data_IF_716403917273
#
_entry.id   IF_716403917273
#
_cell.length_a   1.000
_cell.length_b   1.000
_cell.length_c   1.000
_cell.angle_alpha   90.00
_cell.angle_beta   90.00
_cell.angle_gamma   90.00
#
_symmetry.space_group_name_H-M   'P 1'
#
loop_
_entity.id
_entity.type
_entity.pdbx_description
1 polymer ?
#
# COMPACT_ATOMS: atom_id res chain seq x y z
N UNK A 1 -5.82 64.98 47.19
CA UNK A 1 -5.96 64.45 46.81
C UNK A 1 -4.76 63.83 45.32
N UNK A 2 -4.95 62.62 45.82
CA UNK A 2 -3.82 61.62 44.88
C UNK A 2 -4.08 60.32 45.17
N UNK A 3 -5.27 59.61 44.90
CA UNK A 3 -5.61 57.90 44.40
C UNK A 3 -5.85 57.82 42.70
N UNK A 4 -5.20 57.35 41.99
CA UNK A 4 -5.52 56.70 40.60
C UNK A 4 -4.12 56.38 39.87
N UNK A 5 -3.54 55.29 40.10
CA UNK A 5 -2.73 55.27 39.09
C UNK A 5 -2.34 53.59 39.26
N UNK A 6 -3.68 52.76 39.21
CA UNK A 6 -2.95 51.37 39.55
C UNK A 6 -4.52 50.62 38.78
N UNK A 7 -4.17 50.88 37.61
CA UNK A 7 -5.32 49.77 36.98
C UNK A 7 -5.17 49.69 35.22
N UNK A 8 -3.59 49.85 34.33
CA UNK A 8 -3.51 49.64 33.29
C UNK A 8 -2.67 49.39 32.55
N UNK A 9 -1.90 47.57 33.95
CA UNK A 9 -0.84 46.82 33.16
C UNK A 9 -1.30 45.50 33.06
N UNK A 10 -2.52 44.78 33.45
CA UNK A 10 -2.55 43.36 33.58
C UNK A 10 -3.58 42.90 32.36
N UNK A 11 -3.94 44.18 31.33
CA UNK A 11 -4.50 44.08 30.45
C UNK A 11 -3.78 43.42 28.95
N UNK A 12 -2.59 43.23 29.01
CA UNK A 12 -2.36 42.54 27.68
C UNK A 12 -1.70 41.20 27.48
N UNK A 13 -1.70 40.67 28.58
CA UNK A 13 -1.03 38.91 28.64
C UNK A 13 -2.35 38.29 28.56
N UNK A 14 -3.55 38.50 28.32
CA UNK A 14 -4.48 37.78 27.83
C UNK A 14 -4.53 37.22 26.73
N UNK A 15 -4.43 37.86 25.35
CA UNK A 15 -5.42 38.56 24.49
C UNK A 15 -3.96 37.59 23.52
N UNK A 16 -2.50 37.63 24.06
CA UNK A 16 -1.46 36.81 23.19
C UNK A 16 -1.53 35.38 23.54
N UNK A 17 -2.32 34.67 24.26
CA UNK A 17 -2.65 32.93 24.65
C UNK A 17 -3.75 32.74 23.87
N UNK A 18 -4.67 33.16 23.37
CA UNK A 18 -5.54 32.83 23.05
C UNK A 18 -5.71 32.47 21.35
N UNK A 19 -4.57 33.16 20.64
CA UNK A 19 -4.09 33.30 18.89
C UNK A 19 -2.81 31.79 18.89
N UNK A 20 -2.60 31.12 19.83
CA UNK A 20 -2.01 29.83 19.83
C UNK A 20 -2.60 28.33 19.73
N UNK A 21 -4.03 29.10 19.62
CA UNK A 21 -4.71 27.62 19.68
C UNK A 21 -6.16 27.19 18.65
N UNK A 22 -5.32 28.28 17.54
CA UNK A 22 -6.24 28.16 16.34
C UNK A 22 -5.61 27.41 14.98
N UNK A 23 -5.00 26.34 15.11
CA UNK A 23 -3.87 26.14 13.94
C UNK A 23 -3.55 24.90 13.64
N UNK A 24 -3.96 23.31 14.59
CA UNK A 24 -4.00 22.28 14.23
C UNK A 24 -5.12 21.85 12.90
N UNK A 25 -4.63 22.49 11.90
CA UNK A 25 -4.88 21.92 10.69
C UNK A 25 -4.22 20.53 10.79
N UNK A 26 -5.56 19.28 11.18
CA UNK A 26 -5.03 17.93 10.75
C UNK A 26 -4.61 18.16 9.60
N UNK A 27 -3.81 18.34 8.83
CA UNK A 27 -3.56 17.99 7.39
C UNK A 27 -3.17 16.71 6.82
N UNK A 28 -5.15 16.73 6.59
CA UNK A 28 -5.31 15.19 6.00
C UNK A 28 -4.63 14.72 4.66
N UNK A 29 -3.77 14.08 5.16
CA UNK A 29 -2.93 13.21 3.79
C UNK A 29 -4.18 12.81 2.93
N UNK A 30 -4.31 13.54 1.69
CA UNK A 30 -5.42 12.93 0.71
C UNK A 30 -4.86 12.08 0.61
N UNK A 31 -5.56 10.68 0.49
CA UNK A 31 -5.29 9.60 -0.07
C UNK A 31 -5.30 9.91 -1.46
N UNK A 32 -3.68 9.63 -2.34
CA UNK A 32 -3.98 10.22 -3.98
C UNK A 32 -4.14 8.16 -4.02
N UNK A 33 -5.39 7.96 -4.34
CA UNK A 33 -5.32 6.78 -5.02
C UNK A 33 -4.99 6.77 -6.73
N UNK A 34 -3.51 5.94 -6.62
CA UNK A 34 -2.93 5.65 -7.46
C UNK A 34 -3.39 4.75 -8.14
N UNK A 35 -3.38 4.37 -9.69
CA UNK A 35 -3.43 3.32 -10.11
C UNK A 35 -2.07 3.08 -11.16
N UNK A 36 -1.47 1.84 -10.73
CA UNK A 36 0.03 1.56 -11.06
C UNK A 36 -0.36 0.20 -12.34
N UNK A 37 0.49 0.10 -13.04
CA UNK A 37 0.95 -1.14 -14.04
C UNK A 37 1.54 -1.72 -13.89
N UNK A 38 1.74 -3.34 -13.86
CA UNK A 38 2.44 -4.30 -13.96
C UNK A 38 2.38 -4.83 -15.34
N UNK A 39 3.60 -5.61 -15.80
CA UNK A 39 3.71 -6.06 -17.15
C UNK A 39 5.17 -7.26 -17.11
N UNK A 40 5.07 -8.51 -17.45
CA UNK A 40 5.89 -9.15 -17.44
C UNK A 40 7.51 -8.43 -18.44
N UNK A 41 6.69 -7.61 -19.33
CA UNK A 41 7.62 -6.94 -20.36
C UNK A 41 7.92 -5.28 -19.84
N UNK A 42 7.71 -5.30 -18.36
CA UNK A 42 7.98 -4.01 -17.93
C UNK A 42 9.56 -3.56 -17.35
N UNK A 43 10.01 -2.54 -16.16
CA UNK A 43 10.88 -2.45 -15.63
C UNK A 43 10.43 -1.94 -14.52
N UNK A 44 10.90 -2.55 -13.68
CA UNK A 44 10.83 -2.11 -11.86
C UNK A 44 11.69 -0.55 -11.49
N UNK A 45 12.40 0.06 -12.76
CA UNK A 45 12.97 1.47 -12.76
C UNK A 45 11.86 2.38 -12.94
N UNK A 46 10.48 1.69 -13.95
CA UNK A 46 9.68 2.60 -14.34
C UNK A 46 8.70 3.15 -13.31
N UNK A 47 8.16 4.33 -14.01
CA UNK A 47 7.24 5.03 -13.15
C UNK A 47 5.73 4.45 -12.79
N UNK A 48 6.05 3.19 -13.49
CA UNK A 48 4.44 2.26 -12.93
C UNK A 48 3.14 2.55 -13.79
N UNK A 49 3.53 3.16 -14.72
CA UNK A 49 2.12 3.98 -15.66
C UNK A 49 1.73 2.84 -17.32
N UNK A 50 0.82 3.04 -17.58
CA UNK A 50 0.38 2.23 -18.32
C UNK A 50 1.38 1.99 -19.63
N UNK A 51 1.90 2.93 -20.18
CA UNK A 51 3.15 2.96 -21.03
C UNK A 51 4.17 3.06 -20.64
N UNK A 52 5.01 2.96 -19.44
CA UNK A 52 5.64 1.87 -18.65
C UNK A 52 5.55 1.46 -17.88
N UNK A 53 5.08 0.16 -17.37
CA UNK A 53 4.69 -0.72 -16.67
C UNK A 53 5.94 -1.41 -15.78
N UNK A 54 5.73 -1.25 -14.23
CA UNK A 54 6.70 -2.05 -13.46
C UNK A 54 6.88 -3.30 -14.00
N UNK A 55 7.73 -3.84 -13.57
CA UNK A 55 7.88 -5.47 -14.36
C UNK A 55 7.36 -6.91 -13.37
N UNK A 56 7.62 -6.37 -11.63
CA UNK A 56 7.49 -7.70 -11.14
C UNK A 56 5.70 -6.93 -9.97
N UNK A 57 5.28 -8.09 -9.64
CA UNK A 57 4.20 -7.79 -8.66
C UNK A 57 5.22 -7.40 -7.07
N UNK A 58 5.97 -7.98 -6.60
CA UNK A 58 6.45 -8.13 -5.81
C UNK A 58 7.22 -6.09 -5.79
N UNK A 59 7.55 -5.88 -7.03
CA UNK A 59 7.60 -4.12 -6.61
C UNK A 59 6.59 -3.44 -5.91
N UNK A 60 5.42 -3.66 -6.63
CA UNK A 60 3.97 -3.23 -6.02
C UNK A 60 3.88 -3.27 -4.44
N UNK A 61 3.91 -4.58 -4.51
CA UNK A 61 3.78 -4.76 -2.98
C UNK A 61 4.76 -4.17 -2.16
N UNK A 62 5.93 -3.72 -2.35
CA UNK A 62 6.91 -2.55 -1.95
C UNK A 62 7.02 -1.27 -1.76
N UNK A 63 6.11 -0.71 -2.91
CA UNK A 63 5.46 0.26 -3.51
C UNK A 63 4.38 1.17 -3.02
N UNK A 64 3.66 0.43 -3.19
CA UNK A 64 1.91 1.05 -3.12
C UNK A 64 1.84 1.49 -1.53
N UNK A 65 1.07 2.92 -1.55
CA UNK A 65 0.14 3.21 -0.40
C UNK A 65 -1.01 3.13 -0.12
N UNK A 66 -1.89 3.46 0.81
CA UNK A 66 -2.91 3.29 1.01
C UNK A 66 -3.83 3.59 -0.20
N UNK A 67 -4.81 2.85 -0.81
CA UNK A 67 -5.67 3.06 -1.80
C UNK A 67 -5.60 2.88 -2.94
N UNK A 68 -4.49 2.69 -3.56
CA UNK A 68 -3.48 2.46 -4.60
C UNK A 68 -4.13 1.49 -5.77
N UNK A 69 -3.81 0.97 -6.44
CA UNK A 69 -4.22 -0.12 -7.25
C UNK A 69 -3.15 -0.72 -8.55
N UNK A 70 -2.57 -1.68 -8.06
CA UNK A 70 -2.27 -2.52 -9.17
C UNK A 70 -2.93 -3.09 -10.35
N UNK A 71 -3.06 -2.42 -11.33
CA UNK A 71 -3.34 -3.36 -12.24
C UNK A 71 -2.22 -4.01 -13.16
N UNK A 72 -2.51 -5.20 -13.02
CA UNK A 72 -1.55 -6.59 -13.49
C UNK A 72 -1.83 -7.05 -14.60
N UNK A 73 -1.26 -6.91 -15.86
CA UNK A 73 -1.35 -7.37 -17.37
C UNK A 73 -1.11 -9.06 -17.30
N UNK A 74 -1.66 -9.50 -18.17
CA UNK A 74 -1.59 -10.87 -18.30
C UNK A 74 -0.25 -11.47 -18.68
N UNK A 75 -0.07 -12.56 -18.06
CA UNK A 75 1.41 -13.12 -17.99
C UNK A 75 1.73 -13.65 -17.08
N UNK A 76 2.74 -14.56 -17.11
CA UNK A 76 3.06 -15.49 -16.24
C UNK A 76 4.54 -14.68 -15.67
N UNK A 77 4.04 -14.69 -13.97
CA UNK A 77 5.18 -13.95 -13.08
C UNK A 77 5.58 -15.34 -12.19
N UNK A 78 7.05 -15.39 -12.68
CA UNK A 78 7.42 -16.35 -11.41
C UNK A 78 7.91 -15.39 -10.28
N UNK A 79 7.37 -15.51 -9.75
CA UNK A 79 7.30 -15.04 -8.10
C UNK A 79 7.23 -15.15 -6.92
N UNK A 80 8.10 -15.05 -5.86
CA UNK A 80 7.11 -15.36 -4.83
C UNK A 80 6.82 -13.72 -3.90
N UNK A 81 5.58 -13.52 -3.68
CA UNK A 81 4.83 -12.33 -3.51
C UNK A 81 4.67 -12.00 -1.66
N UNK A 82 5.62 -11.60 -1.34
CA UNK A 82 5.28 -10.89 0.25
C UNK A 82 4.82 -9.48 -0.53
N UNK A 83 3.69 -9.49 0.35
CA UNK A 83 2.74 -8.03 0.82
C UNK A 83 3.61 -7.52 1.87
N UNK A 84 4.10 -6.28 1.98
CA UNK A 84 4.62 -5.81 2.57
C UNK A 84 4.09 -4.21 3.12
N UNK A 85 2.79 -3.89 2.53
CA UNK A 85 1.72 -2.61 2.35
C UNK A 85 0.99 -2.88 3.28
N UNK A 86 0.27 -1.99 3.90
CA UNK A 86 -1.19 -1.82 4.17
C UNK A 86 -1.61 -0.82 4.31
N UNK A 87 -3.30 -0.82 3.76
CA UNK A 87 -4.19 -0.04 3.26
C UNK A 87 -4.53 0.58 4.48
N UNK A 88 -5.84 1.28 4.44
CA UNK A 88 -6.75 2.00 5.61
C UNK A 88 -8.05 1.79 5.73
N UNK A 89 -9.26 1.78 6.56
CA UNK A 89 -10.33 1.52 7.03
C UNK A 89 -11.26 2.05 5.30
N UNK A 90 -10.49 3.36 4.88
CA UNK A 90 -11.29 4.08 3.71
C UNK A 90 -10.37 3.87 2.52
N UNK A 91 -9.24 3.27 2.73
CA UNK A 91 -8.03 3.48 1.39
C UNK A 91 -7.37 1.86 1.62
N UNK A 92 -8.35 1.23 0.60
CA UNK A 92 -8.23 -0.53 0.87
C UNK A 92 -7.03 -0.69 -0.41
N UNK A 93 -5.97 -1.26 -0.49
CA UNK A 93 -5.03 -1.42 -1.65
C UNK A 93 -5.39 -2.61 -2.28
N UNK A 94 -5.29 -2.63 -3.31
CA UNK A 94 -5.90 -3.53 -4.62
C UNK A 94 -4.65 -4.09 -5.04
N UNK A 95 -4.34 -5.20 -5.76
CA UNK A 95 -3.63 -6.17 -6.59
C UNK A 95 -4.70 -7.13 -7.54
N UNK A 96 -4.95 -6.72 -8.73
CA UNK A 96 -5.63 -6.91 -9.56
C UNK A 96 -5.54 -7.62 -11.07
N UNK A 97 -5.93 -8.39 -11.49
CA UNK A 97 -5.64 -8.62 -13.01
C UNK A 97 -6.13 -7.41 -13.93
N UNK A 98 -5.65 -6.73 -14.70
CA UNK A 98 -5.76 -5.63 -15.61
C UNK A 98 -7.41 -6.57 -16.74
N UNK A 99 -8.11 -5.78 -16.57
CA UNK A 99 -9.54 -5.87 -16.99
C UNK A 99 -9.42 -6.81 -18.58
N UNK A 100 -9.99 -8.13 -18.45
CA UNK A 100 -10.19 -9.33 -19.48
C UNK A 100 -8.86 -10.24 -19.89
N UNK A 101 -7.93 -9.61 -18.98
CA UNK A 101 -6.44 -9.99 -18.94
C UNK A 101 -6.45 -11.35 -17.65
N UNK A 102 -5.36 -12.06 -17.72
CA UNK A 102 -5.45 -13.26 -16.42
C UNK A 102 -4.03 -12.99 -15.88
N UNK A 103 -3.26 -12.36 -14.92
CA UNK A 103 -1.88 -12.62 -14.75
C UNK A 103 -1.82 -14.05 -13.77
N UNK A 104 -1.13 -14.63 -13.58
CA UNK A 104 -0.59 -15.87 -13.53
C UNK A 104 0.51 -16.19 -12.76
N UNK A 105 0.45 -15.87 -11.27
CA UNK A 105 1.42 -16.04 -10.22
C UNK A 105 1.63 -17.59 -10.05
N UNK A 106 3.23 -18.17 -10.71
CA UNK A 106 3.27 -19.30 -11.13
C UNK A 106 4.66 -19.68 -10.16
N UNK A 107 4.66 -20.84 -9.37
CA UNK A 107 5.48 -21.36 -8.63
C UNK A 107 6.22 -22.62 -9.38
N UNK A 108 6.25 -22.53 -10.54
CA UNK A 108 6.69 -24.07 -10.97
C UNK A 108 8.11 -23.86 -11.16
N UNK A 109 9.30 -22.54 -10.97
CA UNK A 109 10.69 -22.83 -11.14
C UNK A 109 11.02 -22.58 -9.49
N UNK A 110 10.27 -22.49 -8.55
CA UNK A 110 10.17 -22.96 -7.39
C UNK A 110 10.01 -23.96 -6.84
N UNK A 111 11.50 -25.11 -6.62
CA UNK A 111 11.13 -26.58 -5.90
C UNK A 111 12.22 -26.07 -4.58
N UNK A 112 11.73 -25.75 -4.01
CA UNK A 112 12.21 -25.91 -2.54
C UNK A 112 11.85 -26.85 -1.68
N UNK A 113 13.09 -28.03 -1.01
CA UNK A 113 12.44 -29.16 0.08
C UNK A 113 11.46 -28.70 0.99
N UNK A 114 11.83 -27.54 1.05
CA UNK A 114 11.11 -26.66 2.78
C UNK A 114 9.15 -26.01 2.45
N UNK A 115 9.16 -26.10 1.07
CA UNK A 115 7.77 -25.16 0.55
C UNK A 115 8.38 -23.82 0.41
N UNK A 116 7.27 -23.32 -0.55
CA UNK A 116 7.41 -22.67 -1.68
C UNK A 116 6.16 -21.56 -1.36
N UNK A 117 6.09 -20.54 -0.55
CA UNK A 117 5.30 -19.64 -0.80
C UNK A 117 4.83 -18.99 -1.62
N UNK A 118 3.50 -18.35 -2.07
CA UNK A 118 3.59 -18.13 -3.60
C UNK A 118 3.07 -16.63 -3.00
N UNK A 119 1.96 -16.57 -2.21
CA UNK A 119 1.70 -15.25 -1.86
C UNK A 119 1.73 -15.14 -0.54
N UNK A 120 2.57 -14.53 0.63
CA UNK A 120 2.43 -14.69 1.80
C UNK A 120 1.27 -12.76 2.16
N UNK A 121 0.78 -12.64 3.30
CA UNK A 121 0.20 -11.15 3.70
C UNK A 121 0.77 -12.06 5.10
N UNK A 122 1.11 -10.87 5.99
CA UNK A 122 1.90 -11.44 7.49
C UNK A 122 1.52 -9.78 7.90
N UNK A 123 0.85 -9.95 9.05
CA UNK A 123 0.49 -8.87 9.80
C UNK A 123 0.39 -7.08 8.96
N UNK A 124 -0.43 -7.40 7.92
CA UNK A 124 -0.82 -6.55 6.79
C UNK A 124 -2.42 -6.44 6.74
N UNK A 125 -2.96 -5.03 6.38
CA UNK A 125 -4.37 -4.76 6.84
C UNK A 125 -5.05 -4.66 5.19
N UNK A 126 -5.73 -4.52 4.84
CA UNK A 126 -6.95 -3.74 3.73
C UNK A 126 -6.42 -3.70 2.39
N UNK A 127 -6.02 -5.10 2.56
CA UNK A 127 -5.34 -5.11 1.06
C UNK A 127 -6.40 -5.97 0.03
N UNK A 128 -6.88 -6.31 -0.80
CA UNK A 128 -7.74 -6.79 -1.65
C UNK A 128 -6.27 -7.49 -2.86
N UNK A 129 -6.64 -9.13 -3.16
CA UNK A 129 -6.20 -9.69 -4.27
C UNK A 129 -7.52 -10.44 -4.74
N UNK A 130 -7.25 -9.41 -6.12
CA UNK A 130 -8.50 -10.15 -7.43
C UNK A 130 -8.12 -10.52 -8.66
N UNK A 131 -8.74 -12.08 -9.04
CA UNK A 131 -8.52 -12.15 -10.76
C UNK A 131 -7.19 -12.81 -10.69
N UNK A 132 -6.37 -12.82 -10.00
CA UNK A 132 -5.08 -13.20 -9.91
C UNK A 132 -5.42 -14.98 -10.02
N UNK A 133 -4.90 -15.77 -10.86
CA UNK A 133 -4.26 -17.33 -10.77
C UNK A 133 -3.51 -17.57 -9.84
N UNK A 134 -3.10 -18.28 -8.97
CA UNK A 134 -2.08 -18.87 -8.09
C UNK A 134 -1.80 -20.35 -8.32
N UNK A 135 -0.89 -20.86 -8.83
CA UNK A 135 -0.32 -22.23 -9.20
C UNK A 135 0.89 -22.36 -8.93
N UNK A 136 0.73 -23.87 -8.76
CA UNK A 136 2.05 -24.23 -9.01
C UNK A 136 3.45 -24.34 -7.50
N UNK A 137 2.75 -23.56 -6.90
CA UNK A 137 3.60 -24.03 -5.36
C UNK A 137 3.12 -25.00 -4.37
N UNK A 138 4.09 -25.20 -3.80
CA UNK A 138 4.17 -26.43 -3.04
C UNK A 138 4.20 -26.09 -1.75
N UNK A 139 3.60 -26.88 -0.62
CA UNK A 139 4.40 -26.45 0.98
C UNK A 139 4.30 -28.16 1.22
N UNK A 140 5.67 -28.52 2.11
CA UNK A 140 5.70 -28.97 3.39
C UNK A 140 5.01 -29.17 4.46
N UNK A 141 4.59 -27.79 4.93
CA UNK A 141 3.88 -27.74 5.90
C UNK A 141 2.23 -27.33 5.77
N UNK A 142 1.82 -28.34 6.69
CA UNK A 142 0.25 -28.41 6.37
C UNK A 142 -0.08 -27.20 6.25
N UNK A 143 -0.11 -26.40 7.16
CA UNK A 143 -0.63 -25.26 7.64
C UNK A 143 -0.82 -23.89 7.28
N UNK A 144 0.46 -24.05 6.34
CA UNK A 144 1.13 -22.88 5.91
C UNK A 144 0.64 -21.76 5.23
N UNK A 145 -0.35 -22.54 4.04
CA UNK A 145 -1.18 -21.62 2.78
C UNK A 145 -2.52 -23.09 2.81
N UNK A 146 -3.08 -22.08 2.22
CA UNK A 146 -4.02 -23.05 1.66
C UNK A 146 -3.35 -24.33 0.47
N UNK A 147 -3.99 -25.68 0.86
CA UNK A 147 -3.27 -26.63 0.07
C UNK A 147 -4.37 -26.87 -1.10
N UNK A 148 -4.45 -26.97 -2.31
CA UNK A 148 -4.71 -27.57 -3.06
C UNK A 148 -5.82 -28.96 -3.15
#
# INVERSE_FOLDING_TARGET
>A
MKRQQIRKRTLQLGLLLILLLTGMSCQQAMANNETFYVATNGSDANPGTEAAPWRTIQHAANTMGPGDTALIRGGIYEEAVTINVSGSENNVITFQSYPGETAVLDGTPFSSPDGDIGLQIVNQSYVTIQGLEIRNYKTTIPNAVPMG
#
